data_IF_152562574310
#
_entry.id   IF_152562574310
#
_cell.length_a   1.000
_cell.length_b   1.000
_cell.length_c   1.000
_cell.angle_alpha   90.00
_cell.angle_beta   90.00
_cell.angle_gamma   90.00
#
_symmetry.space_group_name_H-M   'P 1'
#
loop_
_entity.id
_entity.type
_entity.pdbx_description
1 polymer ?
#
# COMPACT_ATOMS: atom_id res chain seq x y z
N UNK A 1 -35.11 35.89 0.20
CA UNK A 1 -35.45 34.83 -0.35
C UNK A 1 -33.91 34.59 -0.97
N UNK A 2 -32.46 33.60 0.02
CA UNK A 2 -31.20 33.45 -0.82
C UNK A 2 -31.59 31.65 -0.96
N UNK A 3 -31.93 31.41 -2.46
CA UNK A 3 -31.34 30.21 -2.92
C UNK A 3 -30.33 30.28 -3.47
N UNK A 4 -29.17 30.00 -2.55
CA UNK A 4 -27.86 29.62 -2.94
C UNK A 4 -27.29 28.92 -1.96
N UNK A 5 -27.45 27.56 -1.65
CA UNK A 5 -26.98 26.91 -1.17
C UNK A 5 -26.21 25.66 -2.15
N UNK A 6 -24.85 25.95 -2.35
CA UNK A 6 -24.07 24.82 -3.26
C UNK A 6 -24.23 23.63 -2.39
N UNK A 7 -25.08 22.41 -2.47
CA UNK A 7 -25.14 20.89 -2.29
C UNK A 7 -24.48 20.28 -2.22
N UNK A 8 -23.20 20.42 -1.06
CA UNK A 8 -22.18 19.06 -1.32
C UNK A 8 -22.66 18.05 -0.99
N UNK A 9 -22.65 17.08 -2.24
CA UNK A 9 -23.43 16.29 -2.74
C UNK A 9 -22.17 15.00 -2.23
N UNK A 10 -23.05 14.61 -0.65
CA UNK A 10 -21.98 13.42 -0.36
C UNK A 10 -22.01 12.19 -0.82
N UNK A 11 -23.05 12.06 -1.72
CA UNK A 11 -22.91 10.81 -2.15
C UNK A 11 -21.73 10.14 -2.56
N UNK A 12 -21.49 8.99 -1.92
CA UNK A 12 -19.99 8.26 -1.74
C UNK A 12 -19.73 8.28 -3.29
N UNK A 13 -18.72 8.83 -3.95
CA UNK A 13 -18.53 8.68 -5.34
C UNK A 13 -17.90 7.18 -5.21
N UNK A 14 -18.99 6.66 -6.48
CA UNK A 14 -18.35 5.20 -6.92
C UNK A 14 -17.85 4.88 -7.30
N UNK A 15 -16.78 5.64 -7.94
CA UNK A 15 -15.56 5.79 -8.36
C UNK A 15 -14.41 5.73 -7.65
N UNK A 16 -14.58 5.51 -6.17
CA UNK A 16 -13.50 5.34 -5.17
C UNK A 16 -13.10 3.84 -5.08
N UNK A 17 -13.72 2.93 -5.48
CA UNK A 17 -13.27 1.34 -5.73
C UNK A 17 -12.19 1.19 -6.63
N UNK A 18 -11.09 1.60 -7.32
CA UNK A 18 -9.76 2.05 -7.29
C UNK A 18 -9.27 0.63 -7.25
N UNK A 19 -9.71 -0.04 -8.26
CA UNK A 19 -8.59 -1.89 -7.52
C UNK A 19 -8.11 -1.68 -6.66
N UNK A 20 -9.18 -2.52 -5.77
CA UNK A 20 -8.14 -3.36 -5.07
C UNK A 20 -7.27 -4.20 -5.38
N UNK A 21 -6.00 -4.04 -4.95
CA UNK A 21 -4.91 -3.93 -5.66
C UNK A 21 -5.21 -6.09 -6.19
N UNK A 22 -5.57 -6.20 -7.38
CA UNK A 22 -5.80 -7.35 -7.96
C UNK A 22 -4.95 -8.91 -7.78
N UNK A 23 -4.41 -9.04 -6.61
CA UNK A 23 -3.98 -10.15 -6.12
C UNK A 23 -3.13 -10.67 -7.33
N UNK A 24 -1.97 -10.70 -7.48
CA UNK A 24 -1.14 -11.05 -8.78
C UNK A 24 -1.01 -12.18 -8.84
N UNK A 25 -1.45 -13.07 -8.38
CA UNK A 25 -1.82 -14.36 -8.47
C UNK A 25 -3.00 -14.36 -9.45
N UNK A 26 -4.02 -13.69 -9.65
CA UNK A 26 -5.45 -12.81 -9.98
C UNK A 26 -5.72 -13.52 -11.43
N UNK A 27 -5.51 -14.28 -12.36
CA UNK A 27 -5.85 -15.02 -13.74
C UNK A 27 -7.14 -14.93 -14.07
N UNK A 28 -7.68 -14.65 -15.43
CA UNK A 28 -8.62 -15.28 -16.00
C UNK A 28 -9.27 -16.40 -15.94
N UNK A 29 -8.73 -17.10 -15.66
CA UNK A 29 -9.11 -18.44 -15.37
C UNK A 29 -10.14 -18.91 -13.72
N UNK A 30 -9.28 -17.97 -12.68
CA UNK A 30 -10.11 -18.16 -11.61
C UNK A 30 -11.37 -16.85 -11.38
N UNK A 31 -10.99 -16.27 -12.29
CA UNK A 31 -12.50 -14.93 -12.85
C UNK A 31 -13.96 -16.28 -13.33
N UNK A 32 -13.50 -16.51 -14.31
CA UNK A 32 -14.48 -17.53 -14.48
C UNK A 32 -14.67 -18.76 -13.98
N UNK A 33 -14.08 -19.63 -12.98
CA UNK A 33 -14.30 -20.36 -11.76
C UNK A 33 -14.79 -19.61 -10.86
N UNK A 34 -14.72 -18.47 -10.72
CA UNK A 34 -15.44 -17.53 -9.67
C UNK A 34 -16.96 -17.43 -10.04
N UNK A 35 -17.09 -16.82 -11.52
CA UNK A 35 -18.35 -16.55 -11.83
C UNK A 35 -19.48 -18.03 -12.20
N UNK A 36 -18.28 -19.00 -12.74
CA UNK A 36 -19.54 -20.21 -12.33
C UNK A 36 -19.99 -20.88 -10.84
N UNK A 37 -19.03 -20.52 -9.91
CA UNK A 37 -18.98 -20.81 -8.92
C UNK A 37 -20.36 -19.70 -7.96
N UNK A 38 -20.83 -18.61 -8.25
CA UNK A 38 -21.50 -17.54 -7.91
C UNK A 38 -23.09 -17.70 -9.00
N UNK A 39 -22.69 -18.18 -9.80
CA UNK A 39 -23.96 -19.12 -10.72
C UNK A 39 -24.57 -20.37 -9.87
N UNK A 40 -23.74 -21.33 -10.05
CA UNK A 40 -24.15 -22.25 -9.00
C UNK A 40 -24.42 -21.84 -7.28
N UNK A 41 -24.14 -21.10 -6.51
CA UNK A 41 -24.57 -20.80 -5.82
C UNK A 41 -26.25 -19.71 -5.54
N UNK A 42 -26.05 -19.03 -6.56
CA UNK A 42 -27.26 -18.34 -6.98
C UNK A 42 -28.51 -19.69 -7.10
N UNK A 43 -28.18 -20.40 -8.12
CA UNK A 43 -29.05 -21.26 -8.31
C UNK A 43 -29.50 -22.11 -6.94
N UNK A 44 -28.86 -22.94 -5.85
CA UNK A 44 -29.13 -23.29 -4.64
C UNK A 44 -30.07 -22.40 -4.28
N UNK A 45 -29.38 -20.80 -3.67
CA UNK A 45 -29.64 -20.27 -2.99
C UNK A 45 -31.56 -20.09 -2.75
N UNK A 46 -31.91 -19.70 -4.50
CA UNK A 46 -32.71 -19.18 -4.89
C UNK A 46 -33.75 -20.29 -5.07
N UNK A 47 -33.48 -21.80 -5.22
CA UNK A 47 -34.04 -23.13 -5.58
C UNK A 47 -35.18 -22.76 -4.50
N UNK A 48 -36.66 -22.88 -5.01
CA UNK A 48 -37.15 -23.27 -4.07
C UNK A 48 -38.23 -24.60 -4.49
N UNK A 49 -38.57 -25.80 -4.39
CA UNK A 49 -38.69 -27.11 -4.82
C UNK A 49 -38.30 -28.39 -3.95
N UNK A 50 -38.20 -29.08 -4.61
CA UNK A 50 -37.82 -30.19 -4.05
C UNK A 50 -36.72 -30.77 -3.15
N UNK A 51 -36.81 -30.93 -2.05
CA UNK A 51 -35.24 -31.13 -1.27
C UNK A 51 -34.00 -31.74 -1.67
N UNK A 52 -34.80 -33.08 -2.30
CA UNK A 52 -33.58 -34.21 -3.16
C UNK A 52 -32.94 -33.02 -4.21
N UNK A 53 -33.40 -32.06 -5.10
CA UNK A 53 -32.99 -31.22 -6.18
C UNK A 53 -32.08 -30.07 -5.25
N UNK A 54 -32.98 -29.89 -4.48
CA UNK A 54 -32.33 -28.50 -3.57
C UNK A 54 -30.77 -29.42 -2.83
N UNK A 55 -30.36 -30.59 -2.88
CA UNK A 55 -29.60 -31.16 -2.18
C UNK A 55 -28.35 -31.40 -3.14
N UNK A 56 -28.84 -31.93 -4.48
CA UNK A 56 -28.14 -31.82 -5.33
C UNK A 56 -27.36 -30.64 -6.08
N UNK A 57 -28.05 -29.36 -5.90
CA UNK A 57 -27.86 -27.98 -5.95
C UNK A 57 -26.69 -27.82 -5.20
N UNK A 58 -27.09 -27.92 -3.79
CA UNK A 58 -26.04 -27.73 -3.03
C UNK A 58 -24.66 -28.87 -3.04
N UNK A 59 -24.50 -29.85 -3.72
CA UNK A 59 -23.54 -30.71 -4.08
C UNK A 59 -22.62 -29.63 -5.02
N UNK A 60 -23.57 -29.32 -6.08
CA UNK A 60 -22.72 -28.76 -7.25
C UNK A 60 -22.09 -27.64 -6.70
N UNK A 61 -22.63 -26.84 -5.79
CA UNK A 61 -21.86 -26.05 -5.27
C UNK A 61 -20.85 -26.08 -4.75
N UNK A 62 -20.74 -26.95 -3.95
CA UNK A 62 -19.85 -27.30 -2.99
C UNK A 62 -18.84 -27.84 -3.89
N UNK A 63 -18.79 -27.96 -5.19
CA UNK A 63 -18.12 -28.63 -6.01
C UNK A 63 -17.28 -27.86 -6.70
N UNK A 64 -17.97 -26.89 -6.95
CA UNK A 64 -17.75 -25.63 -7.79
C UNK A 64 -16.77 -24.87 -6.74
N UNK A 65 -17.09 -24.60 -5.86
CA UNK A 65 -16.27 -23.75 -4.71
C UNK A 65 -14.88 -24.59 -4.73
N UNK A 66 -14.74 -26.01 -4.40
CA UNK A 66 -13.95 -26.91 -3.92
C UNK A 66 -12.85 -26.49 -5.20
N UNK A 67 -13.30 -26.60 -6.80
CA UNK A 67 -12.54 -26.14 -7.98
C UNK A 67 -11.61 -25.29 -8.05
N UNK A 68 -12.66 -24.05 -7.56
CA UNK A 68 -11.94 -22.44 -7.49
C UNK A 68 -11.15 -22.37 -6.13
N UNK A 69 -11.13 -22.63 -5.09
CA UNK A 69 -9.90 -22.73 -3.88
C UNK A 69 -8.89 -23.79 -3.97
N UNK A 70 -8.91 -24.74 -4.90
CA UNK A 70 -7.82 -25.77 -5.35
C UNK A 70 -6.69 -24.53 -6.13
N UNK A 71 -7.94 -24.48 -7.40
CA UNK A 71 -6.90 -23.74 -8.40
C UNK A 71 -6.38 -22.72 -7.80
N UNK A 72 -7.31 -21.41 -6.70
CA UNK A 72 -6.58 -20.97 -5.99
C UNK A 72 -5.34 -20.74 -5.46
N UNK A 73 -5.46 -21.52 -4.57
CA UNK A 73 -4.19 -21.83 -3.45
C UNK A 73 -3.16 -22.89 -5.03
N UNK A 74 -3.35 -23.12 -5.68
CA UNK A 74 -2.62 -23.60 -6.77
C UNK A 74 -1.49 -22.25 -7.90
N UNK A 75 -2.50 -21.25 -7.88
CA UNK A 75 -1.82 -19.83 -8.68
C UNK A 75 -0.69 -18.95 -7.60
N UNK A 76 -1.55 -18.95 -6.09
CA UNK A 76 -0.70 -18.74 -4.97
C UNK A 76 0.40 -19.06 -4.94
N UNK A 77 0.28 -20.78 -4.88
CA UNK A 77 1.61 -21.35 -4.52
C UNK A 77 2.64 -20.94 -5.80
N UNK A 78 2.20 -21.12 -6.86
CA UNK A 78 3.02 -21.03 -8.34
C UNK A 78 4.00 -19.03 -7.84
N UNK A 79 2.92 -18.38 -7.71
CA UNK A 79 3.14 -16.79 -7.60
C UNK A 79 4.62 -17.05 -6.50
N UNK A 80 4.31 -17.26 -5.48
CA UNK A 80 5.71 -17.51 -4.34
C UNK A 80 6.46 -18.38 -4.84
N UNK A 81 6.74 -19.43 -5.58
CA UNK A 81 7.69 -19.90 -5.83
C UNK A 81 8.26 -19.15 -6.82
N UNK A 82 7.40 -18.43 -8.05
CA UNK A 82 7.77 -17.72 -8.82
C UNK A 82 8.68 -16.49 -8.08
N UNK A 83 8.56 -15.51 -6.99
CA UNK A 83 8.85 -14.87 -6.39
C UNK A 83 10.13 -14.90 -5.98
N UNK A 84 9.99 -16.46 -5.39
CA UNK A 84 11.42 -17.21 -4.49
C UNK A 84 12.24 -17.18 -5.21
N UNK A 85 12.16 -17.70 -6.46
CA UNK A 85 13.19 -17.73 -7.72
C UNK A 85 13.93 -16.30 -8.21
N UNK A 86 12.92 -15.61 -8.28
CA UNK A 86 13.29 -14.34 -8.95
C UNK A 86 13.93 -13.52 -8.14
N UNK A 87 14.06 -13.54 -6.82
CA UNK A 87 14.77 -13.05 -5.77
C UNK A 87 15.96 -14.28 -5.49
N UNK A 88 16.35 -15.53 -5.93
CA UNK A 88 17.49 -16.41 -5.67
C UNK A 88 18.57 -15.45 -6.84
N UNK A 89 17.72 -15.49 -8.02
CA UNK A 89 18.30 -15.47 -9.21
C UNK A 89 18.87 -14.13 -8.92
N UNK A 90 18.40 -13.19 -8.77
CA UNK A 90 18.56 -11.47 -8.59
C UNK A 90 19.79 -11.64 -8.14
N UNK A 91 19.49 -11.98 -6.32
CA UNK A 91 21.06 -11.83 -5.40
C UNK A 91 22.06 -12.39 -6.08
N UNK A 92 22.10 -13.39 -7.10
CA UNK A 92 23.44 -14.09 -8.10
C UNK A 92 24.23 -12.95 -8.75
N UNK A 93 23.13 -11.90 -9.30
CA UNK A 93 23.89 -11.33 -10.62
C UNK A 93 24.35 -9.65 -10.05
N UNK A 94 23.51 -9.06 -9.41
CA UNK A 94 24.20 -7.66 -8.61
C UNK A 94 23.48 -7.24 -7.47
N UNK A 95 24.02 -7.27 -6.60
CA UNK A 95 23.49 -6.82 -5.09
C UNK A 95 23.16 -5.72 -5.64
N UNK A 96 23.40 -4.43 -6.14
CA UNK A 96 22.69 -3.21 -6.73
C UNK A 96 21.38 -3.23 -6.77
N UNK A 97 21.04 -4.46 -7.78
CA UNK A 97 19.30 -4.42 -8.51
C UNK A 97 18.89 -4.90 -7.63
N UNK A 98 19.31 -6.08 -6.82
CA UNK A 98 18.56 -6.67 -5.28
C UNK A 98 17.97 -5.55 -4.50
N UNK A 99 18.48 -4.59 -4.07
CA UNK A 99 17.75 -3.45 -3.09
C UNK A 99 16.82 -2.88 -3.69
N UNK A 100 17.42 -2.65 -4.78
CA UNK A 100 16.45 -1.33 -6.05
C UNK A 100 14.87 -2.23 -6.18
N UNK A 101 14.55 -3.45 -6.16
CA UNK A 101 13.40 -3.97 -6.61
C UNK A 101 12.94 -4.70 -5.49
N UNK A 102 13.79 -4.72 -4.05
CA UNK A 102 12.84 -4.46 -3.02
C UNK A 102 12.29 -3.39 -2.84
N UNK A 103 13.03 -2.49 -3.05
CA UNK A 103 12.56 -0.64 -1.93
C UNK A 103 11.34 -0.46 -3.30
N UNK A 104 10.89 -0.96 -4.40
CA UNK A 104 10.03 -0.71 -5.10
C UNK A 104 8.92 -1.38 -4.87
N UNK A 105 9.17 -2.65 -4.56
CA UNK A 105 7.61 -3.75 -4.23
C UNK A 105 7.66 -2.83 -2.57
N UNK A 106 7.92 -2.38 -1.77
CA UNK A 106 7.47 -2.15 -0.36
C UNK A 106 7.60 -0.38 -0.03
N UNK A 107 7.65 0.35 -1.19
CA UNK A 107 6.77 1.82 -1.14
C UNK A 107 5.34 2.11 -0.72
N UNK A 108 4.88 0.98 -0.36
CA UNK A 108 3.60 1.48 0.10
C UNK A 108 3.59 1.48 1.52
N UNK A 109 4.46 0.49 2.32
CA UNK A 109 5.24 0.47 3.55
C UNK A 109 6.23 1.65 3.80
N UNK A 110 6.78 1.88 2.93
CA UNK A 110 7.44 2.94 3.41
C UNK A 110 6.59 4.82 3.73
N UNK A 111 6.04 4.70 3.02
CA UNK A 111 5.03 5.45 3.04
C UNK A 111 4.57 5.11 3.73
N UNK A 112 4.01 4.31 4.49
CA UNK A 112 3.00 4.03 5.78
C UNK A 112 3.92 4.10 7.24
N UNK A 113 5.00 4.46 7.08
CA UNK A 113 5.86 4.70 7.86
C UNK A 113 6.03 6.41 8.11
N UNK A 114 6.44 6.85 6.78
CA UNK A 114 6.49 8.14 6.84
C UNK A 114 5.59 8.75 7.61
N UNK A 115 3.97 8.42 7.05
CA UNK A 115 2.78 9.09 7.19
C UNK A 115 2.88 8.83 9.15
N UNK A 116 3.59 7.69 9.84
CA UNK A 116 3.61 7.48 11.03
C UNK A 116 4.23 8.29 11.50
N UNK A 117 5.46 8.66 11.31
CA UNK A 117 6.43 9.80 11.85
C UNK A 117 6.04 11.02 11.68
N UNK A 118 5.41 11.25 10.86
CA UNK A 118 4.46 12.94 10.38
C UNK A 118 3.60 12.76 11.54
N UNK A 119 2.86 12.14 11.53
CA UNK A 119 1.78 11.92 12.95
C UNK A 119 2.88 11.81 14.55
N UNK A 120 3.59 11.18 14.79
CA UNK A 120 4.43 11.29 15.60
C UNK A 120 5.54 12.72 15.99
N UNK A 121 5.66 13.58 14.87
CA UNK A 121 6.21 14.59 15.00
C UNK A 121 5.10 16.01 15.29
N UNK A 122 3.90 15.41 14.63
CA UNK A 122 3.50 16.50 15.24
C UNK A 122 2.71 16.54 16.67
N UNK A 123 2.03 15.26 16.84
CA UNK A 123 2.02 14.81 18.05
C UNK A 123 2.98 15.48 19.16
N UNK A 124 4.09 15.14 18.90
CA UNK A 124 5.31 15.83 20.46
C UNK A 124 5.51 17.64 19.92
N UNK A 125 5.61 18.17 18.74
CA UNK A 125 5.41 19.22 18.38
C UNK A 125 3.58 20.11 19.37
N UNK A 126 2.57 19.27 19.15
CA UNK A 126 1.69 19.34 20.11
C UNK A 126 1.50 19.40 21.68
N UNK A 127 2.58 18.69 22.09
CA UNK A 127 2.80 18.33 23.63
C UNK A 127 4.04 19.45 24.33
N UNK A 128 4.91 20.00 23.58
CA UNK A 128 5.83 20.58 23.45
C UNK A 128 6.09 21.46 22.52
N UNK A 129 5.59 22.75 22.57
CA UNK A 129 5.45 24.11 22.01
C UNK A 129 6.93 24.65 22.36
N UNK A 130 7.84 24.09 21.67
CA UNK A 130 9.15 24.72 22.12
C UNK A 130 9.39 26.69 21.50
N UNK A 131 9.49 27.21 22.24
CA UNK A 131 9.39 28.96 21.79
C UNK A 131 10.55 29.33 21.10
N UNK A 132 9.96 29.67 19.47
CA UNK A 132 10.42 29.99 18.46
C UNK A 132 11.43 31.03 18.69
N UNK A 133 13.07 30.99 19.24
CA UNK A 133 14.03 31.96 19.55
C UNK A 133 13.87 32.94 17.80
N UNK A 134 13.65 34.23 17.73
CA UNK A 134 13.73 35.03 16.61
C UNK A 134 15.22 35.74 17.26
N UNK A 135 16.33 35.15 16.16
CA UNK A 135 17.58 35.89 16.40
C UNK A 135 17.68 36.78 15.54
N UNK A 136 17.31 38.07 16.38
CA UNK A 136 17.66 39.26 15.30
C UNK A 136 19.05 39.76 15.66
N UNK A 137 19.46 40.10 14.00
CA UNK A 137 21.20 40.56 13.71
C UNK A 137 20.46 41.69 13.68
N UNK A 138 20.87 42.67 15.19
CA UNK A 138 21.87 43.99 14.84
C UNK A 138 22.87 43.94 13.52
N UNK A 139 23.43 44.42 12.87
CA UNK A 139 24.04 45.37 12.12
C UNK A 139 25.27 46.26 13.24
N UNK A 140 26.35 46.06 13.39
CA UNK A 140 27.09 47.22 14.13
C UNK A 140 28.53 47.41 13.28
N UNK A 141 28.55 48.48 12.96
CA UNK A 141 29.99 48.91 11.90
C UNK A 141 30.85 48.79 12.58
N UNK A 142 32.15 48.21 12.27
CA UNK A 142 33.45 47.96 12.60
C UNK A 142 34.27 48.95 11.96
N UNK A 143 34.44 49.92 12.62
CA UNK A 143 35.57 50.61 12.07
C UNK A 143 37.11 50.12 12.27
N UNK A 144 37.84 50.15 11.60
CA UNK A 144 39.38 50.22 11.29
C UNK A 144 40.20 49.89 12.57
N UNK A 145 41.15 48.78 12.82
CA UNK A 145 42.63 49.53 13.18
C UNK A 145 43.58 48.34 13.62
N UNK A 146 44.51 47.59 13.07
CA UNK A 146 46.17 47.68 12.77
C UNK A 146 46.25 46.48 13.83
N UNK A 147 47.68 45.84 13.42
CA UNK A 147 47.76 44.81 14.51
C UNK A 147 48.55 43.82 13.95
N UNK A 148 50.05 43.76 13.39
CA UNK A 148 51.01 42.72 12.62
C UNK A 148 51.55 41.88 13.60
N UNK A 149 52.15 40.11 13.60
CA UNK A 149 53.15 39.61 13.72
C UNK A 149 52.64 38.15 14.01
N UNK A 150 53.42 37.54 12.79
CA UNK A 150 54.50 36.82 12.23
C UNK A 150 54.74 35.53 13.40
N UNK A 151 54.97 34.31 12.73
CA UNK A 151 55.17 33.09 13.50
C UNK A 151 56.70 32.70 13.20
N UNK A 152 57.67 32.39 13.10
CA UNK A 152 58.96 31.83 13.06
C UNK A 152 59.26 30.66 13.57
N UNK A 153 59.94 29.34 13.22
CA UNK A 153 60.00 28.28 13.51
C UNK A 153 61.09 28.26 14.39
N UNK A 154 61.25 27.06 15.30
CA UNK A 154 62.22 26.76 16.31
C UNK A 154 62.37 25.21 16.06
N UNK A 155 63.67 24.71 15.50
CA UNK A 155 64.20 23.57 15.56
C UNK A 155 64.70 23.38 17.39
#
# INVERSE_FOLDING_TARGET
>A
MDDNMDYIDFTPSSNKRKRRNAKPYWNNELRDLLIITNKAEKNYLHFKGDRRLKNNLKNTFKEKRRQFDKRLRQEERKYKAQRLNNIKTLNRTNPKEFWRERSTSDSGFIEQIQQLNEQLEHEYETLNPSPKTMIRFTTHERSDLTGRNKTCMQS
#
